data_IF_981118973957
#
_entry.id   IF_981118973957
#
_cell.length_a   1.000
_cell.length_b   1.000
_cell.length_c   1.000
_cell.angle_alpha   90.00
_cell.angle_beta   90.00
_cell.angle_gamma   90.00
#
_symmetry.space_group_name_H-M   'P 1'
#
loop_
_entity.id
_entity.type
_entity.pdbx_description
1 polymer ?
#
# COMPACT_ATOMS: atom_id res chain seq x y z
N UNK A 1 -2.60 -8.15 29.03
CA UNK A 1 -2.18 -8.83 28.22
C UNK A 1 -0.56 -9.12 27.53
N UNK A 2 -0.65 -10.74 27.65
CA UNK A 2 0.46 -11.22 27.17
C UNK A 2 0.37 -11.94 26.24
N UNK A 3 1.65 -11.39 24.96
CA UNK A 3 1.74 -11.42 23.10
C UNK A 3 1.36 -13.40 23.41
N UNK A 4 0.45 -14.20 23.10
CA UNK A 4 1.13 -14.88 22.65
C UNK A 4 2.03 -15.74 21.84
N UNK A 5 2.75 -16.64 21.42
CA UNK A 5 3.92 -17.00 20.55
C UNK A 5 4.51 -16.12 19.63
N UNK A 6 5.78 -15.93 19.57
CA UNK A 6 6.78 -14.55 19.07
C UNK A 6 6.20 -15.10 17.05
N UNK A 7 5.70 -15.93 17.34
CA UNK A 7 5.62 -16.64 15.70
C UNK A 7 4.12 -16.15 15.88
N UNK A 8 3.62 -15.62 16.23
CA UNK A 8 1.91 -14.62 16.31
C UNK A 8 2.33 -13.50 16.76
N UNK A 9 3.15 -12.73 15.71
CA UNK A 9 3.42 -11.24 15.82
C UNK A 9 2.11 -10.87 15.12
N UNK A 10 1.38 -11.18 14.19
CA UNK A 10 0.15 -10.37 14.61
C UNK A 10 0.14 -9.45 12.85
N UNK A 11 1.59 -9.74 12.30
CA UNK A 11 1.84 -9.37 11.12
C UNK A 11 2.26 -10.02 9.79
N UNK A 12 2.31 -10.18 8.42
CA UNK A 12 2.86 -11.01 8.31
C UNK A 12 3.43 -9.86 7.19
N UNK A 13 4.92 -10.24 6.56
CA UNK A 13 5.77 -8.93 5.72
C UNK A 13 5.62 -10.38 4.49
N UNK A 14 6.56 -9.01 3.16
CA UNK A 14 6.86 -9.89 1.82
C UNK A 14 8.36 -9.67 1.87
N UNK A 15 9.03 -10.52 2.39
CA UNK A 15 10.86 -10.46 1.61
C UNK A 15 10.28 -9.75 -0.02
N UNK A 16 11.43 -8.44 0.08
CA UNK A 16 11.65 -7.81 -1.50
C UNK A 16 12.28 -8.65 -2.44
N UNK A 17 13.22 -10.01 -1.69
CA UNK A 17 14.34 -10.45 -1.85
C UNK A 17 13.53 -11.95 -2.91
N UNK A 18 12.53 -12.36 -1.97
CA UNK A 18 11.83 -13.51 -1.81
C UNK A 18 11.08 -13.33 -3.40
N UNK A 19 10.54 -11.93 -2.97
CA UNK A 19 9.48 -11.43 -4.42
C UNK A 19 10.08 -11.58 -5.60
N UNK A 20 11.04 -10.92 -5.77
CA UNK A 20 11.79 -10.85 -6.82
C UNK A 20 12.56 -12.43 -7.32
N UNK A 21 13.10 -13.46 -6.68
CA UNK A 21 13.01 -14.83 -6.52
C UNK A 21 11.68 -15.40 -7.52
N UNK A 22 10.86 -15.71 -6.47
CA UNK A 22 9.68 -16.34 -7.00
C UNK A 22 8.81 -15.59 -8.12
N UNK A 23 8.68 -13.81 -7.86
CA UNK A 23 7.97 -13.23 -9.34
C UNK A 23 8.52 -11.95 -9.75
N UNK A 24 9.57 -11.98 -10.60
CA UNK A 24 10.18 -10.76 -11.34
C UNK A 24 9.60 -10.15 -11.82
N UNK A 25 8.38 -10.60 -12.33
CA UNK A 25 7.51 -9.94 -13.00
C UNK A 25 6.47 -9.23 -11.63
N UNK A 26 5.82 -9.79 -10.84
CA UNK A 26 5.33 -9.07 -9.54
C UNK A 26 6.26 -7.88 -9.14
N UNK A 27 7.51 -8.55 -8.56
CA UNK A 27 8.34 -7.48 -7.93
C UNK A 27 8.66 -6.36 -8.26
N UNK A 28 9.10 -6.47 -9.91
CA UNK A 28 8.80 -5.16 -10.83
C UNK A 28 7.30 -4.31 -10.58
N UNK A 29 6.55 -4.94 -10.94
CA UNK A 29 5.28 -4.24 -10.63
C UNK A 29 5.10 -3.52 -9.00
N UNK A 30 5.64 -3.92 -8.30
CA UNK A 30 5.11 -3.71 -6.70
C UNK A 30 6.05 -2.82 -6.71
N UNK A 31 7.60 -2.92 -6.77
CA UNK A 31 8.52 -2.00 -6.16
C UNK A 31 8.36 -0.25 -6.49
N UNK A 32 7.66 -0.05 -7.74
CA UNK A 32 7.48 1.56 -8.31
C UNK A 32 5.87 1.68 -7.70
N UNK A 33 5.39 1.12 -6.80
CA UNK A 33 3.52 0.84 -6.94
C UNK A 33 3.64 0.90 -5.03
N UNK A 34 2.37 2.27 -4.58
CA UNK A 34 2.13 2.30 -3.03
C UNK A 34 0.38 2.67 -3.69
N UNK A 35 -0.12 2.43 -2.43
CA UNK A 35 -1.19 2.44 -2.12
C UNK A 35 -2.17 1.35 -3.24
N UNK A 36 -1.85 0.35 -2.95
CA UNK A 36 -1.92 -1.29 -3.76
C UNK A 36 -2.59 -2.02 -2.49
N UNK A 37 -3.30 -3.23 -3.15
CA UNK A 37 -3.34 -4.28 -2.18
C UNK A 37 -3.46 -5.22 -3.10
N UNK A 38 -3.48 -6.62 -2.87
CA UNK A 38 -3.37 -8.19 -3.65
C UNK A 38 -4.23 -8.80 -2.72
N UNK A 39 -4.21 -10.00 -3.36
CA UNK A 39 -5.07 -11.21 -3.30
C UNK A 39 -4.89 -12.46 -3.49
N UNK A 40 -4.40 -13.05 -3.18
CA UNK A 40 -4.48 -14.96 -3.81
C UNK A 40 -6.14 -15.19 -4.23
N UNK A 41 -6.29 -15.96 -5.73
CA UNK A 41 -6.98 -16.08 -6.10
C UNK A 41 -7.99 -17.64 -5.69
N UNK A 42 -9.19 -17.97 -5.85
CA UNK A 42 -9.62 -19.16 -5.23
C UNK A 42 -8.86 -20.68 -5.86
N UNK A 43 -8.56 -20.21 -7.23
CA UNK A 43 -8.06 -21.01 -8.09
C UNK A 43 -6.76 -20.98 -8.73
N UNK A 44 -5.89 -20.40 -7.71
CA UNK A 44 -4.22 -20.02 -7.66
C UNK A 44 -3.95 -18.64 -8.58
N UNK A 45 -3.14 -18.30 -8.11
CA UNK A 45 -2.42 -17.17 -8.48
C UNK A 45 -2.65 -15.71 -7.52
N UNK A 46 -2.67 -14.75 -8.09
CA UNK A 46 -2.43 -13.43 -7.06
C UNK A 46 -2.97 -12.55 -7.86
N UNK A 47 -4.54 -11.37 -7.81
CA UNK A 47 -5.04 -10.47 -8.40
C UNK A 47 -4.05 -9.34 -7.57
N UNK A 48 -3.32 -8.03 -7.98
CA UNK A 48 -3.02 -6.69 -7.70
C UNK A 48 -3.50 -5.83 -8.68
N UNK A 49 -4.21 -4.56 -7.38
CA UNK A 49 -5.58 -3.63 -7.49
C UNK A 49 -4.37 -2.43 -7.28
N UNK A 50 -4.37 -1.52 -7.89
CA UNK A 50 -3.80 -0.29 -7.44
C UNK A 50 -4.98 0.71 -7.22
N UNK A 51 -4.86 1.24 -6.27
CA UNK A 51 -5.89 2.00 -5.72
C UNK A 51 -5.58 3.55 -6.73
N UNK A 52 -4.32 3.61 -6.76
CA UNK A 52 -4.23 5.02 -7.31
C UNK A 52 -4.30 5.06 -8.69
N UNK A 53 -3.71 4.21 -9.64
CA UNK A 53 -3.91 4.18 -10.84
C UNK A 53 -5.05 3.63 -11.44
N UNK A 54 -5.74 2.71 -10.89
CA UNK A 54 -6.72 1.74 -11.16
C UNK A 54 -6.38 0.72 -12.08
N UNK A 55 -4.81 0.14 -12.50
CA UNK A 55 -4.21 -0.97 -12.63
C UNK A 55 -4.16 -1.90 -12.00
N UNK A 56 -5.48 -2.81 -13.36
CA UNK A 56 -5.34 -4.16 -12.37
C UNK A 56 -5.02 -5.13 -13.00
N UNK A 57 -3.81 -6.22 -12.34
CA UNK A 57 -3.23 -7.31 -12.68
C UNK A 57 -3.00 -8.44 -12.24
N UNK A 58 -3.43 -9.74 -12.73
CA UNK A 58 -3.27 -11.10 -12.45
C UNK A 58 -2.10 -11.64 -12.68
N UNK A 59 -1.85 -12.14 -11.53
CA UNK A 59 -0.52 -13.57 -11.83
C UNK A 59 -1.46 -14.97 -11.85
N UNK A 60 -1.05 -15.86 -12.75
CA UNK A 60 -1.87 -16.97 -12.58
C UNK A 60 -1.24 -18.02 -11.92
N UNK A 61 0.07 -18.05 -11.81
CA UNK A 61 1.08 -19.05 -11.66
C UNK A 61 1.80 -18.86 -10.40
N UNK A 62 1.21 -17.70 -9.36
CA UNK A 62 1.99 -17.22 -7.92
C UNK A 62 1.07 -16.62 -6.98
N UNK A 63 0.93 -17.15 -6.01
CA UNK A 63 0.36 -16.92 -4.90
C UNK A 63 0.56 -16.13 -3.96
N UNK A 64 0.44 -15.19 -3.62
CA UNK A 64 1.25 -13.87 -2.77
C UNK A 64 1.55 -14.50 -1.42
N UNK A 65 0.61 -15.68 -0.63
CA UNK A 65 1.03 -16.09 0.63
C UNK A 65 2.55 -16.67 0.66
N UNK A 66 2.54 -17.50 -0.99
CA UNK A 66 3.97 -18.48 -0.80
C UNK A 66 5.22 -17.60 -0.09
N UNK A 67 5.42 -16.21 -0.70
CA UNK A 67 6.76 -15.28 -0.35
C UNK A 67 6.24 -14.21 0.89
N UNK A 68 5.10 -14.55 1.90
CA UNK A 68 4.50 -14.22 2.78
C UNK A 68 5.67 -14.87 4.27
N UNK A 69 6.08 -13.97 4.89
CA UNK A 69 6.70 -14.40 6.10
C UNK A 69 6.32 -13.54 7.13
N UNK A 70 6.26 -14.56 8.47
CA UNK A 70 6.00 -13.67 9.75
C UNK A 70 7.19 -13.50 10.62
N UNK A 71 7.27 -12.46 11.08
CA UNK A 71 8.54 -11.79 11.71
C UNK A 71 8.39 -12.31 13.55
N UNK A 72 9.41 -12.57 13.62
CA UNK A 72 9.44 -12.82 15.37
C UNK A 72 9.57 -11.62 15.95
N UNK A 73 8.21 -11.47 16.93
CA UNK A 73 7.96 -10.25 17.73
C UNK A 73 7.58 -10.36 18.89
N UNK A 74 8.25 -10.37 20.09
CA UNK A 74 7.77 -10.10 21.61
C UNK A 74 7.58 -9.09 22.00
N UNK A 75 6.87 -9.22 23.59
CA UNK A 75 6.76 -7.69 24.18
C UNK A 75 8.07 -7.03 23.96
N UNK A 76 8.03 -5.68 23.86
CA UNK A 76 9.21 -5.03 23.98
C UNK A 76 9.86 -4.58 22.87
N UNK A 77 9.44 -5.40 21.78
CA UNK A 77 10.31 -5.09 20.46
C UNK A 77 9.84 -4.63 19.83
N UNK A 78 10.47 -3.63 18.53
CA UNK A 78 10.02 -2.82 17.73
C UNK A 78 10.30 -3.15 16.17
N UNK A 79 9.46 -3.50 15.39
CA UNK A 79 9.29 -3.30 13.99
C UNK A 79 9.62 -2.38 13.17
N UNK A 80 10.66 -1.88 12.57
CA UNK A 80 10.94 -1.04 11.72
C UNK A 80 11.00 -1.45 10.68
N UNK A 81 10.27 -0.80 9.94
CA UNK A 81 9.65 -1.32 8.54
C UNK A 81 9.25 0.20 6.98
N UNK A 82 10.38 -0.12 5.90
CA UNK A 82 10.34 0.95 5.25
C UNK A 82 9.43 1.05 4.82
N UNK A 83 8.11 2.10 4.14
CA UNK A 83 7.27 2.74 3.80
C UNK A 83 6.76 1.31 2.64
N UNK A 84 7.61 1.23 1.83
CA UNK A 84 7.02 0.32 0.96
C UNK A 84 6.71 -1.02 1.09
N UNK A 85 7.37 -1.64 2.41
CA UNK A 85 7.12 -2.99 2.95
C UNK A 85 6.12 -3.24 2.22
N UNK A 86 5.62 -4.42 1.57
CA UNK A 86 4.33 -4.99 1.72
C UNK A 86 4.11 -5.82 2.97
N UNK A 87 2.69 -5.82 3.16
CA UNK A 87 2.40 -6.74 4.69
C UNK A 87 1.11 -7.02 4.83
N UNK A 88 0.42 -7.47 5.60
CA UNK A 88 -0.74 -7.75 5.85
C UNK A 88 -0.60 -8.08 7.36
N UNK A 89 -1.75 -7.71 7.90
CA UNK A 89 -2.47 -8.34 9.20
C UNK A 89 -2.77 -9.67 9.00
N UNK A 90 -1.97 -10.69 9.84
CA UNK A 90 -2.51 -12.01 10.21
C UNK A 90 -3.29 -12.12 11.09
N UNK A 91 -4.45 -13.07 10.64
CA UNK A 91 -5.30 -13.60 11.18
C UNK A 91 -5.10 -14.30 12.64
N UNK A 92 -5.58 -13.94 13.89
CA UNK A 92 -5.07 -14.64 15.08
C UNK A 92 -6.69 -14.66 15.85
N UNK A 93 -6.56 -15.56 16.79
CA UNK A 93 -8.08 -15.92 17.68
C UNK A 93 -7.93 -15.28 18.98
N UNK A 94 -6.81 -14.55 19.36
CA UNK A 94 -6.20 -13.41 20.15
C UNK A 94 -6.87 -12.16 20.34
N UNK A 95 -6.88 -11.54 20.98
CA UNK A 95 -7.48 -9.64 20.88
C UNK A 95 -5.87 -9.05 20.75
N UNK A 96 -5.53 -8.45 20.25
CA UNK A 96 -4.10 -7.60 19.96
C UNK A 96 -4.21 -6.36 19.81
N UNK A 97 -3.75 -5.40 20.73
CA UNK A 97 -3.34 -4.35 19.87
C UNK A 97 -1.78 -3.93 19.46
N UNK A 98 -1.89 -2.99 18.76
CA UNK A 98 -0.62 -2.48 17.76
C UNK A 98 -0.72 -1.52 17.92
N UNK A 99 0.56 -0.47 18.07
CA UNK A 99 0.69 0.89 17.77
C UNK A 99 1.82 1.05 16.29
N UNK A 100 1.21 2.18 15.73
CA UNK A 100 2.02 1.72 14.23
C UNK A 100 2.53 3.45 14.12
N UNK A 101 3.62 3.95 14.44
CA UNK A 101 4.11 5.10 14.37
C UNK A 101 4.83 5.31 13.27
N UNK A 102 4.68 6.57 11.51
CA UNK A 102 5.13 6.47 10.81
C UNK A 102 5.99 7.93 10.92
N UNK A 103 7.09 7.76 10.44
CA UNK A 103 8.18 9.11 10.74
C UNK A 103 8.70 9.21 9.09
N UNK A 104 8.92 10.38 8.53
CA UNK A 104 9.66 10.32 7.08
C UNK A 104 11.28 11.74 7.81
N UNK A 105 11.97 11.83 6.93
CA UNK A 105 13.01 12.99 7.30
C UNK A 105 12.12 13.76 7.18
N UNK A 106 12.76 14.84 7.62
CA UNK A 106 11.77 16.62 7.57
C UNK A 106 11.72 16.70 6.04
N UNK A 107 12.80 17.29 5.67
CA UNK A 107 12.72 16.91 4.22
C UNK A 107 12.94 16.57 2.94
N UNK A 108 12.20 15.24 3.87
CA UNK A 108 11.19 14.53 2.25
C UNK A 108 10.31 15.18 1.89
N UNK A 109 10.09 15.72 0.55
CA UNK A 109 8.98 16.02 0.03
C UNK A 109 7.40 15.32 0.36
N UNK A 110 6.71 15.86 1.01
CA UNK A 110 5.58 14.83 1.46
C UNK A 110 4.49 15.45 0.10
N UNK A 111 4.54 14.42 -1.01
CA UNK A 111 3.64 14.76 -1.97
C UNK A 111 1.63 14.51 -1.22
N UNK A 112 1.53 15.69 -0.87
CA UNK A 112 0.01 15.60 -0.43
C UNK A 112 -1.48 14.83 -1.51
N UNK A 113 -0.78 14.85 -2.55
CA UNK A 113 -1.87 14.07 -2.98
C UNK A 113 -1.79 12.50 -3.09
N UNK A 114 -0.83 11.67 -2.88
CA UNK A 114 -0.70 10.56 -2.65
C UNK A 114 -0.74 10.30 -0.81
N UNK A 115 -0.74 11.22 -0.23
CA UNK A 115 -0.38 11.20 1.06
C UNK A 115 -2.42 11.02 1.64
N UNK A 116 -3.24 11.96 1.02
CA UNK A 116 -4.77 12.02 0.61
C UNK A 116 -5.27 10.76 0.12
N UNK A 117 -4.72 9.95 0.00
CA UNK A 117 -4.76 8.35 -1.29
C UNK A 117 -5.90 7.80 -0.38
N UNK A 118 -6.67 8.18 0.76
CA UNK A 118 -7.64 7.18 1.45
C UNK A 118 -9.19 7.81 0.06
N UNK A 119 -8.83 8.81 -0.58
CA UNK A 119 -10.01 8.55 -1.69
C UNK A 119 -9.07 9.92 -2.69
N UNK A 120 -8.99 8.48 -3.84
CA UNK A 120 -9.03 8.81 -5.19
C UNK A 120 -10.33 9.80 -5.27
N UNK A 121 -9.92 10.69 -6.39
CA UNK A 121 -11.58 11.33 -6.56
C UNK A 121 -12.65 10.13 -7.02
N UNK A 122 -12.72 9.15 -6.98
CA UNK A 122 -13.49 8.31 -7.99
C UNK A 122 -13.75 7.46 -6.17
N UNK A 123 -13.20 7.06 -5.43
CA UNK A 123 -13.20 7.05 -4.07
C UNK A 123 -14.05 8.33 -2.85
N UNK A 124 -13.60 9.12 -3.25
CA UNK A 124 -14.23 9.95 -2.69
C UNK A 124 -15.61 10.78 -3.36
N UNK A 125 -16.14 10.59 -4.65
CA UNK A 125 -17.23 10.42 -5.04
C UNK A 125 -18.32 9.20 -4.66
N UNK A 126 -17.76 7.81 -4.37
CA UNK A 126 -17.90 7.21 -4.06
C UNK A 126 -18.86 7.32 -2.49
N UNK A 127 -17.54 7.65 -1.89
CA UNK A 127 -18.31 7.81 -0.34
C UNK A 127 -19.09 9.26 0.15
N UNK A 128 -18.81 10.35 -1.09
CA UNK A 128 -19.69 11.50 -0.80
C UNK A 128 -21.51 11.00 -1.41
N UNK A 129 -21.78 9.70 -2.33
CA UNK A 129 -22.84 9.21 -2.54
C UNK A 129 -23.50 8.60 -1.58
N UNK A 130 -22.39 7.96 0.00
CA UNK A 130 -22.39 7.33 0.73
C UNK A 130 -23.08 7.80 2.12
N UNK A 131 -22.19 9.07 2.27
CA UNK A 131 -22.60 10.29 3.32
C UNK A 131 -22.52 11.70 2.90
N UNK A 132 -23.21 12.45 3.23
CA UNK A 132 -23.15 13.93 2.76
C UNK A 132 -22.51 14.11 3.48
N UNK A 133 -21.66 13.83 4.72
CA UNK A 133 -20.90 14.89 5.28
C UNK A 133 -19.07 14.63 4.91
N UNK A 134 -18.94 13.77 3.61
CA UNK A 134 -17.67 13.65 2.56
C UNK A 134 -17.75 14.58 1.62
N UNK A 135 -18.91 15.13 1.75
CA UNK A 135 -18.85 16.21 0.51
C UNK A 135 -18.08 17.79 0.54
N UNK A 136 -18.27 18.29 1.96
CA UNK A 136 -17.57 19.84 1.85
C UNK A 136 -15.67 19.38 1.72
N UNK A 137 -15.35 18.11 2.66
CA UNK A 137 -13.90 17.98 2.06
C UNK A 137 -13.67 18.14 0.92
N UNK A 138 -14.13 17.38 0.57
CA UNK A 138 -13.73 16.87 -1.28
C UNK A 138 -13.62 18.32 -1.89
N UNK A 139 -14.46 19.35 -1.94
CA UNK A 139 -14.79 20.48 -2.75
C UNK A 139 -13.88 21.10 -2.21
N UNK A 140 -13.61 21.61 -1.08
CA UNK A 140 -12.20 22.43 -0.75
C UNK A 140 -10.84 21.79 -0.78
N UNK A 141 -10.80 20.83 -0.88
CA UNK A 141 -9.57 19.92 -1.48
C UNK A 141 -9.20 20.26 -3.23
N UNK A 142 -10.56 20.48 -3.73
CA UNK A 142 -10.59 20.88 -5.10
C UNK A 142 -10.49 22.25 -5.59
N UNK A 143 -10.89 23.05 -4.36
CA UNK A 143 -10.79 24.54 -4.41
C UNK A 143 -9.21 24.81 -4.62
N UNK A 144 -8.25 24.26 -3.72
CA UNK A 144 -7.22 24.48 -3.07
C UNK A 144 -6.03 24.06 -4.73
N UNK A 145 -6.31 23.58 -6.15
CA UNK A 145 -5.69 23.84 -7.16
C UNK A 145 -4.98 23.11 -7.49
N UNK A 146 -5.15 21.79 -7.59
CA UNK A 146 -4.13 20.94 -7.34
C UNK A 146 -2.90 20.15 -8.77
N UNK A 147 -2.42 21.24 -8.34
CA UNK A 147 -1.28 22.12 -8.84
C UNK A 147 -0.19 21.07 -9.57
N UNK A 148 -0.24 20.83 -11.24
CA UNK A 148 0.41 20.34 -11.67
C UNK A 148 0.59 18.99 -12.05
N UNK A 149 0.01 18.38 -13.18
CA UNK A 149 -0.68 16.94 -13.23
C UNK A 149 0.78 16.13 -13.54
N UNK A 150 0.78 14.41 -13.56
CA UNK A 150 1.55 14.01 -13.96
C UNK A 150 1.79 13.77 -15.26
N UNK A 151 0.60 14.70 -15.80
CA UNK A 151 0.40 15.10 -17.40
C UNK A 151 1.43 16.09 -17.88
N UNK A 152 1.80 16.85 -16.63
CA UNK A 152 2.47 17.87 -16.99
C UNK A 152 3.90 17.81 -17.22
N UNK A 153 4.31 16.28 -16.73
CA UNK A 153 5.63 15.81 -16.69
C UNK A 153 6.11 14.96 -17.30
N UNK A 154 5.41 14.35 -17.93
CA UNK A 154 5.15 14.00 -19.27
C UNK A 154 6.38 13.97 -20.36
N UNK A 155 6.88 15.27 -20.66
CA UNK A 155 7.99 15.44 -21.22
C UNK A 155 9.19 14.73 -21.02
N UNK A 156 9.68 14.54 -19.91
CA UNK A 156 11.29 14.39 -18.96
C UNK A 156 11.17 12.88 -19.49
N UNK A 157 10.20 11.91 -19.60
CA UNK A 157 10.11 10.17 -19.94
C UNK A 157 10.47 10.15 -21.47
N UNK A 158 10.38 11.17 -22.20
CA UNK A 158 10.48 10.41 -24.34
C UNK A 158 11.76 11.21 -24.08
N UNK A 159 12.21 12.35 -23.44
CA UNK A 159 13.68 12.70 -23.51
C UNK A 159 13.60 13.90 -24.83
N UNK A 160 12.57 14.66 -24.66
CA UNK A 160 12.03 15.89 -24.93
C UNK A 160 12.06 17.12 -23.95
N UNK A 161 12.90 17.99 -24.11
CA UNK A 161 12.89 19.11 -23.43
C UNK A 161 14.08 20.17 -22.38
N UNK A 162 14.06 21.13 -23.09
CA UNK A 162 15.42 22.12 -22.73
C UNK A 162 15.97 22.12 -21.57
#
# INVERSE_FOLDING_TARGET
MVKPSRTEAGLRVIPWDRLREQSPRFFNLCRRSGASWMRSLRDGGTVYISDWSGVHWVDEDFEIEEVMETPEVGPGDLLLLSLNTIHATQTTDDRRLAVSLRTCDPETRIDWHRVAGISTPAMMRHLAKQNRLSLPAFLQTQENDFGITLGDIVPTLTGEGE
#
